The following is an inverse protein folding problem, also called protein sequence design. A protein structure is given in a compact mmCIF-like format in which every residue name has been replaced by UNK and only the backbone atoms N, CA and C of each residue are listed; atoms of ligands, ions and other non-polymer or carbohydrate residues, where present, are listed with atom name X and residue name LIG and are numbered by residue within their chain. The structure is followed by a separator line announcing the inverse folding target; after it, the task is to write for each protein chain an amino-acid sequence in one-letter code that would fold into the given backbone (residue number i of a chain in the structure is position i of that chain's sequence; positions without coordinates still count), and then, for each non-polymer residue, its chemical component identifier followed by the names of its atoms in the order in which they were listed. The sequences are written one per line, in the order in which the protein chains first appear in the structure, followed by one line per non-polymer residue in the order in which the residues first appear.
data_IF_953056415989
#
_entry.id   IF_953056415989
#
_cell.length_a   1.000
_cell.length_b   1.000
_cell.length_c   1.000
_cell.angle_alpha   90.00
_cell.angle_beta   90.00
_cell.angle_gamma   90.00
#
_symmetry.space_group_name_H-M   'P 1'
#
loop_
_entity.id
_entity.type
_entity.pdbx_description
1 polymer ?
#
# COMPACT_ATOMS: atom_id res chain seq x y z
N UNK A 1 7.87 14.94 17.09
CA UNK A 1 8.12 13.82 16.35
C UNK A 1 8.66 12.68 17.61
N UNK A 2 7.98 11.37 17.70
CA UNK A 2 8.44 10.57 18.65
C UNK A 2 9.91 9.83 18.59
N UNK A 3 10.73 10.06 19.18
CA UNK A 3 12.69 9.91 19.21
C UNK A 3 12.54 8.27 19.06
N UNK A 4 11.88 7.25 19.81
CA UNK A 4 11.76 5.83 19.78
C UNK A 4 10.48 5.73 19.47
N UNK A 5 10.44 4.64 18.43
CA UNK A 5 9.17 3.75 17.99
C UNK A 5 9.03 2.29 18.61
N UNK A 6 8.31 1.68 19.60
CA UNK A 6 8.17 0.32 19.74
C UNK A 6 8.11 -0.59 19.05
N UNK A 7 9.04 -1.91 18.39
CA UNK A 7 8.45 -2.29 17.45
C UNK A 7 7.45 -3.70 18.05
N UNK A 8 6.69 -4.21 17.55
CA UNK A 8 5.93 -4.68 18.37
C UNK A 8 5.00 -5.71 16.84
N UNK A 9 4.44 -6.95 16.80
CA UNK A 9 3.47 -7.90 16.11
C UNK A 9 5.10 -8.18 15.21
N UNK A 10 5.01 -8.47 14.07
CA UNK A 10 6.19 -8.99 13.43
C UNK A 10 7.53 -8.27 13.10
N UNK A 11 7.65 -7.03 13.93
CA UNK A 11 8.52 -6.13 14.43
C UNK A 11 9.68 -6.76 15.60
N UNK A 12 8.58 -7.33 16.63
CA UNK A 12 8.65 -7.66 18.09
C UNK A 12 10.28 -8.48 17.86
N UNK A 13 11.18 -7.77 19.01
CA UNK A 13 12.21 -9.36 19.68
C UNK A 13 11.75 -10.81 20.60
N UNK A 14 10.26 -10.78 21.08
CA UNK A 14 9.93 -11.28 21.69
C UNK A 14 9.49 -12.76 20.57
N UNK A 15 9.51 -14.07 20.83
CA UNK A 15 9.50 -15.30 20.37
C UNK A 15 7.82 -15.29 20.35
N UNK A 16 7.24 -14.97 21.97
CA UNK A 16 6.29 -15.63 21.61
C UNK A 16 5.29 -14.27 21.09
N UNK A 17 5.44 -13.02 20.58
CA UNK A 17 4.54 -12.25 19.93
C UNK A 17 5.22 -12.56 18.12
N UNK A 18 6.29 -12.63 18.40
CA UNK A 18 6.88 -12.78 16.89
C UNK A 18 7.69 -14.25 16.09
N UNK A 19 7.14 -15.30 16.84
CA UNK A 19 7.90 -16.64 16.73
C UNK A 19 8.58 -16.93 15.74
N UNK A 20 8.54 -16.27 14.26
CA UNK A 20 9.37 -16.35 13.11
C UNK A 20 10.75 -15.71 13.17
N UNK A 21 10.23 -14.63 12.93
CA UNK A 21 11.52 -13.67 12.75
C UNK A 21 12.40 -12.64 14.29
N UNK A 22 11.84 -12.85 15.49
CA UNK A 22 12.23 -11.89 16.74
C UNK A 22 13.88 -11.87 16.70
N UNK A 23 13.98 -13.15 15.93
CA UNK A 23 16.18 -12.36 16.04
C UNK A 23 16.24 -12.07 14.46
N UNK A 24 15.74 -11.26 13.81
CA UNK A 24 16.14 -10.93 12.62
C UNK A 24 16.38 -9.58 12.66
N UNK A 25 17.30 -8.89 12.19
CA UNK A 25 17.36 -7.22 12.24
C UNK A 25 16.16 -6.86 11.32
N UNK A 26 15.79 -5.69 12.22
CA UNK A 26 14.44 -5.05 12.06
C UNK A 26 14.57 -3.59 12.21
N UNK A 27 13.88 -3.29 10.60
CA UNK A 27 14.19 -1.65 9.99
C UNK A 27 12.19 -1.06 10.24
N UNK A 28 12.31 0.14 10.25
CA UNK A 28 11.08 0.65 10.47
C UNK A 28 11.32 2.06 9.50
N UNK A 29 11.04 1.93 8.11
CA UNK A 29 11.41 3.39 6.84
C UNK A 29 9.78 4.34 7.41
N UNK A 30 9.90 5.54 8.20
CA UNK A 30 8.84 6.48 8.34
C UNK A 30 7.71 6.88 6.80
N UNK A 31 6.91 6.72 7.38
CA UNK A 31 6.44 7.51 5.84
C UNK A 31 6.17 8.98 6.09
N UNK A 32 6.28 9.75 5.41
CA UNK A 32 6.40 10.89 4.87
C UNK A 32 6.14 11.93 3.66
N UNK A 33 6.08 11.22 2.62
CA UNK A 33 6.01 11.49 1.19
C UNK A 33 4.39 11.36 0.59
N UNK A 34 3.49 10.43 1.63
CA UNK A 34 2.19 11.12 1.01
C UNK A 34 2.01 10.49 -0.29
N UNK A 35 2.45 9.52 -0.96
CA UNK A 35 2.54 8.96 -2.04
C UNK A 35 3.43 7.13 -2.19
N UNK A 36 3.25 6.06 -1.00
CA UNK A 36 3.86 4.78 -1.00
C UNK A 36 4.87 5.06 -1.44
N UNK A 37 5.93 5.89 -0.92
CA UNK A 37 7.11 5.99 -1.46
C UNK A 37 7.68 6.52 -3.17
N UNK A 38 6.39 6.79 -3.83
CA UNK A 38 6.56 6.84 -5.43
C UNK A 38 6.49 8.32 -6.20
N UNK A 39 6.49 9.15 -5.02
CA UNK A 39 6.33 10.42 -5.81
C UNK A 39 7.55 11.29 -6.05
N UNK A 40 7.79 11.70 -7.10
CA UNK A 40 9.19 12.49 -7.27
C UNK A 40 8.34 14.39 -8.20
N UNK A 41 7.27 15.00 -7.55
CA UNK A 41 6.59 16.27 -8.44
C UNK A 41 6.96 17.00 -6.97
N UNK A 42 6.86 18.49 -7.68
CA UNK A 42 6.70 19.75 -6.55
C UNK A 42 5.26 20.43 -7.11
N UNK A 43 5.26 21.60 -5.97
CA UNK A 43 4.78 22.39 -6.39
C UNK A 43 5.26 23.22 -5.68
N UNK A 44 5.79 24.08 -6.25
CA UNK A 44 6.77 25.31 -5.82
C UNK A 44 6.14 26.14 -5.37
N UNK A 45 4.82 26.65 -6.28
CA UNK A 45 4.07 27.91 -5.80
C UNK A 45 3.53 27.63 -4.03
N UNK A 46 3.43 26.03 -3.58
CA UNK A 46 2.80 26.34 -2.47
C UNK A 46 4.26 25.45 -1.67
N UNK A 47 5.47 25.58 -2.20
CA UNK A 47 6.96 25.36 -1.45
C UNK A 47 6.60 23.64 -0.64
N UNK A 48 6.12 22.51 -1.49
CA UNK A 48 5.73 21.16 -1.29
C UNK A 48 6.54 20.72 -2.27
N UNK A 49 7.61 19.46 -1.67
CA UNK A 49 8.18 19.02 -2.13
C UNK A 49 7.47 17.24 -2.20
N UNK A 50 7.64 16.16 -2.75
CA UNK A 50 7.08 15.06 -3.55
C UNK A 50 8.34 14.42 -3.28
N UNK A 51 8.71 13.68 -2.48
CA UNK A 51 9.98 12.93 -2.62
C UNK A 51 9.80 11.32 -2.30
N UNK A 52 9.10 11.06 -2.31
CA UNK A 52 8.33 9.38 -2.28
C UNK A 52 9.72 8.53 -2.58
N UNK A 53 9.97 8.47 -3.83
CA UNK A 53 10.78 7.74 -4.77
C UNK A 53 12.47 8.17 -4.06
N UNK A 54 12.68 9.34 -3.59
CA UNK A 54 13.97 9.67 -3.22
C UNK A 54 14.53 9.48 -1.94
N UNK A 55 13.18 9.70 -0.85
CA UNK A 55 12.91 8.78 0.31
C UNK A 55 13.52 7.42 0.27
N UNK A 56 12.71 6.94 -0.62
CA UNK A 56 13.27 5.32 -0.78
C UNK A 56 14.20 5.04 -1.38
N UNK A 57 14.70 5.37 -1.90
CA UNK A 57 16.49 5.54 -2.22
C UNK A 57 17.33 5.37 -1.24
N UNK A 58 17.17 6.47 -1.08
CA UNK A 58 18.35 7.28 -0.07
C UNK A 58 18.32 6.14 1.16
N UNK A 59 16.97 5.93 2.07
CA UNK A 59 17.09 4.83 2.86
C UNK A 59 16.98 3.63 2.21
N UNK A 60 16.84 2.84 1.19
CA UNK A 60 17.72 1.49 0.67
C UNK A 60 19.61 1.77 0.63
N UNK A 61 19.64 2.67 0.24
CA UNK A 61 21.19 2.61 -0.17
C UNK A 61 21.82 2.61 1.36
N UNK A 62 21.34 3.99 2.40
CA UNK A 62 22.02 3.76 3.61
C UNK A 62 21.59 2.40 4.43
N UNK A 63 20.96 1.98 4.02
CA UNK A 63 20.72 0.28 4.83
C UNK A 63 21.59 -0.87 4.01
N UNK A 64 21.37 -0.94 2.76
CA UNK A 64 22.69 -1.47 1.96
C UNK A 64 24.00 -1.64 2.87
N UNK A 65 24.54 -0.13 3.16
CA UNK A 65 25.73 0.05 3.60
C UNK A 65 26.12 -0.48 5.24
N UNK A 66 24.99 -0.09 6.05
CA UNK A 66 24.70 -0.75 7.12
C UNK A 66 24.77 -2.10 7.36
N UNK A 67 24.39 -2.56 5.99
CA UNK A 67 24.98 -4.35 6.11
C UNK A 67 23.91 -5.22 5.66
N UNK A 68 22.55 -4.78 5.29
CA UNK A 68 21.29 -5.13 4.94
C UNK A 68 22.08 -6.16 3.23
N UNK A 69 23.04 -5.76 2.77
CA UNK A 69 23.45 -6.19 1.78
C UNK A 69 24.38 -7.49 2.10
N UNK A 70 24.44 -7.89 3.36
CA UNK A 70 24.95 -9.32 3.39
C UNK A 70 24.01 -10.63 4.12
N UNK A 71 22.62 -9.92 3.69
CA UNK A 71 21.32 -11.02 4.48
C UNK A 71 20.93 -11.67 3.34
N UNK A 72 21.24 -12.90 4.01
CA UNK A 72 21.11 -14.30 3.06
C UNK A 72 19.10 -14.45 3.03
N UNK A 73 18.18 -13.39 3.79
CA UNK A 73 16.79 -13.69 3.72
C UNK A 73 16.74 -12.21 4.12
N UNK A 74 15.64 -11.51 3.44
CA UNK A 74 15.33 -10.13 3.51
C UNK A 74 13.62 -10.44 2.87
N UNK A 75 13.10 -9.26 3.72
CA UNK A 75 11.40 -9.11 3.89
C UNK A 75 11.09 -7.61 3.24
N UNK A 76 10.53 -7.45 2.59
CA UNK A 76 9.80 -6.00 2.24
C UNK A 76 8.55 -6.23 2.93
N UNK A 77 7.66 -5.31 4.04
CA UNK A 77 6.98 -5.10 4.32
C UNK A 77 6.36 -4.07 4.84
N UNK A 78 5.08 -3.79 4.88
CA UNK A 78 3.88 -2.60 4.93
C UNK A 78 2.20 -2.79 5.25
N UNK A 79 2.41 -1.84 6.04
CA UNK A 79 0.72 -1.95 6.01
C UNK A 79 0.20 -0.85 5.46
N UNK A 80 -1.29 -0.32 5.08
CA UNK A 80 -2.34 0.74 4.18
C UNK A 80 -1.36 0.69 3.26
N UNK A 81 -1.08 2.30 3.58
CA UNK A 81 -0.04 2.91 2.32
C UNK A 81 1.40 2.63 2.32
N UNK A 82 2.08 1.93 3.17
CA UNK A 82 3.23 0.91 3.41
C UNK A 82 3.15 -0.49 2.64
N UNK A 83 1.87 -1.26 2.92
CA UNK A 83 1.15 -2.12 1.93
C UNK A 83 1.39 -2.11 0.56
N UNK A 84 0.65 -1.00 0.23
CA UNK A 84 0.78 -0.56 -1.17
C UNK A 84 2.03 -0.50 -1.63
N UNK A 85 3.41 0.50 -0.80
CA UNK A 85 4.69 0.23 -1.04
C UNK A 85 5.13 -0.62 -1.31
N UNK A 86 4.86 -2.03 -0.33
CA UNK A 86 5.69 -3.45 -0.51
C UNK A 86 5.24 -3.67 -2.09
N UNK A 87 4.31 -3.27 -2.67
CA UNK A 87 3.74 -4.02 -3.76
C UNK A 87 4.83 -2.85 -5.37
N UNK A 88 4.58 -1.70 -4.67
CA UNK A 88 5.17 -0.96 -6.05
C UNK A 88 6.51 -0.89 -6.12
N UNK A 89 7.29 -1.34 -4.85
CA UNK A 89 8.54 -1.20 -4.65
C UNK A 89 9.19 -2.41 -4.60
N UNK A 90 8.53 -4.19 -4.97
CA UNK A 90 8.97 -5.51 -4.37
C UNK A 90 9.75 -5.74 -5.46
N UNK A 91 9.86 -5.58 -6.46
CA UNK A 91 10.90 -5.70 -7.57
C UNK A 91 12.22 -4.86 -7.38
N UNK A 92 11.73 -3.90 -7.31
CA UNK A 92 13.49 -2.80 -6.98
C UNK A 92 13.67 -3.28 -5.71
N UNK A 93 13.77 -3.98 -4.25
CA UNK A 93 14.10 -4.13 -3.67
C UNK A 93 14.74 -5.52 -3.97
N UNK A 94 14.07 -6.12 -4.21
CA UNK A 94 14.79 -7.53 -5.05
C UNK A 94 15.89 -7.42 -5.61
N UNK A 95 15.83 -6.46 -6.22
CA UNK A 95 17.12 -6.09 -7.38
C UNK A 95 18.17 -5.38 -7.08
N UNK A 96 18.13 -5.30 -5.22
CA UNK A 96 19.28 -4.52 -4.50
C UNK A 96 20.17 -5.69 -3.99
N UNK A 97 19.60 -6.97 -4.01
CA UNK A 97 20.27 -7.83 -3.57
C UNK A 97 20.71 -8.97 -4.73
N UNK A 98 21.77 -9.83 -4.57
CA UNK A 98 22.36 -10.70 -5.71
C UNK A 98 21.03 -12.05 -5.71
N UNK A 99 21.13 -12.61 -6.87
CA UNK A 99 20.43 -13.60 -7.07
C UNK A 99 20.27 -14.83 -5.99
N UNK A 100 21.22 -15.53 -5.29
CA UNK A 100 21.31 -16.22 -4.04
C UNK A 100 20.54 -15.54 -2.83
N UNK A 101 20.48 -14.13 -2.98
CA UNK A 101 19.41 -13.85 -1.67
C UNK A 101 17.96 -14.20 -2.09
N UNK A 102 17.26 -14.49 -0.69
CA UNK A 102 15.78 -15.23 -0.35
C UNK A 102 15.29 -13.52 -0.09
N UNK A 103 14.57 -13.17 -1.18
CA UNK A 103 14.12 -11.50 -1.09
C UNK A 103 12.33 -12.10 -1.67
N UNK A 104 11.03 -11.56 -0.27
CA UNK A 104 9.81 -12.03 -0.13
C UNK A 104 9.29 -10.42 -0.05
N UNK A 105 8.17 -10.46 -0.30
CA UNK A 105 7.06 -9.34 0.09
C UNK A 105 6.12 -9.14 0.46
N UNK A 106 5.57 -8.54 1.65
CA UNK A 106 4.26 -8.58 2.08
C UNK A 106 3.72 -7.15 2.37
N UNK A 107 2.60 -7.29 1.60
CA UNK A 107 1.49 -6.39 1.79
C UNK A 107 0.01 -6.40 2.62
N UNK A 108 0.46 -5.80 3.37
CA UNK A 108 -0.76 -6.31 5.05
C UNK A 108 -1.71 -4.62 4.38
N UNK A 109 -2.77 -4.95 4.26
CA UNK A 109 -3.75 -3.81 4.03
C UNK A 109 -3.62 -3.37 2.80
N UNK A 110 -2.36 -3.34 2.32
CA UNK A 110 -2.52 -2.46 1.01
C UNK A 110 -2.92 -2.50 -0.53
N UNK A 111 -3.87 -3.65 -0.60
CA UNK A 111 -4.38 -3.63 -2.19
C UNK A 111 -5.93 -3.32 -2.03
N UNK A 112 -5.62 -1.73 -1.99
CA UNK A 112 -6.81 -0.95 -2.31
C UNK A 112 -7.42 -1.31 -3.67
N UNK A 113 -8.82 -1.71 -4.11
CA UNK A 113 -9.73 -1.58 -5.72
C UNK A 113 -10.35 -0.41 -6.06
N UNK A 114 -10.16 -0.05 -7.16
CA UNK A 114 -10.32 0.85 -8.18
C UNK A 114 -12.15 -0.04 -7.92
N UNK A 115 -13.05 0.60 -7.49
CA UNK A 115 -14.23 0.25 -7.42
C UNK A 115 -15.10 1.54 -7.57
N UNK A 116 -16.31 0.94 -7.65
CA UNK A 116 -17.44 2.49 -7.78
C UNK A 116 -18.03 2.33 -6.01
N UNK A 117 -18.48 3.32 -5.18
CA UNK A 117 -18.89 4.09 -4.30
C UNK A 117 -20.53 3.33 -4.12
N UNK A 118 -21.02 3.70 -3.41
CA UNK A 118 -22.82 3.23 -2.79
C UNK A 118 -23.09 4.14 -3.76
N UNK A 119 -22.99 5.26 -4.94
CA UNK A 119 -23.40 6.60 -5.01
C UNK A 119 -23.35 6.35 -6.72
N UNK A 120 -22.23 5.53 -6.79
CA UNK A 120 -22.05 5.44 -8.42
C UNK A 120 -20.85 6.24 -8.69
N UNK A 121 -20.07 6.69 -7.81
CA UNK A 121 -18.39 7.40 -8.19
C UNK A 121 -17.57 6.64 -7.74
N UNK A 122 -16.17 7.03 -8.30
CA UNK A 122 -14.94 6.71 -8.02
C UNK A 122 -14.26 6.97 -6.98
N UNK A 123 -14.31 7.68 -5.99
CA UNK A 123 -13.97 8.10 -5.15
C UNK A 123 -12.66 7.87 -4.87
N UNK A 124 -12.37 6.94 -4.61
CA UNK A 124 -10.17 6.64 -4.39
C UNK A 124 -9.96 6.66 -5.59
N UNK A 125 -10.45 6.47 -6.88
CA UNK A 125 -9.76 6.96 -8.06
C UNK A 125 -9.64 8.29 -8.35
N UNK A 126 -10.32 8.91 -7.87
CA UNK A 126 -10.39 10.75 -7.87
C UNK A 126 -9.45 10.98 -7.20
N UNK A 127 -9.15 10.60 -5.98
CA UNK A 127 -8.13 10.82 -4.91
C UNK A 127 -6.93 10.45 -5.10
N UNK A 128 -6.67 8.89 -5.74
CA UNK A 128 -5.46 8.45 -6.52
C UNK A 128 -4.82 9.18 -7.87
N UNK A 129 -5.72 9.91 -8.68
CA UNK A 129 -5.37 10.27 -9.92
C UNK A 129 -4.88 11.93 -9.02
N UNK A 130 -5.37 12.51 -7.83
CA UNK A 130 -4.62 13.56 -7.16
C UNK A 130 -3.56 13.60 -6.82
N UNK A 131 -3.38 12.16 -6.45
CA UNK A 131 -2.05 12.05 -5.80
C UNK A 131 -1.02 11.71 -6.67
N UNK A 132 -1.56 11.02 -7.95
CA UNK A 132 -0.58 10.87 -9.00
C UNK A 132 -0.03 11.57 -9.86
N UNK A 133 -1.37 12.66 -9.96
CA UNK A 133 -0.84 13.77 -10.82
C UNK A 133 0.01 14.89 -9.97
N UNK A 134 -0.56 15.05 -8.58
CA UNK A 134 0.37 16.22 -7.73
C UNK A 134 1.63 16.00 -7.42
N UNK A 135 2.44 14.79 -7.24
CA UNK A 135 2.95 13.78 -6.69
C UNK A 135 4.13 13.70 -8.07
N UNK A 136 3.17 13.28 -8.80
CA UNK A 136 4.42 13.53 -10.23
C UNK A 136 4.62 11.61 -10.19
N UNK A 137 3.73 11.01 -9.58
CA UNK A 137 3.85 9.52 -9.22
C UNK A 137 4.37 8.65 -10.48
N UNK A 138 3.34 8.88 -11.40
CA UNK A 138 3.76 8.34 -12.91
C UNK A 138 5.37 8.13 -13.30
N UNK A 139 6.10 8.50 -13.15
CA UNK A 139 7.55 8.28 -13.67
C UNK A 139 8.23 7.18 -12.65
N UNK A 140 7.99 6.34 -11.33
CA UNK A 140 7.92 5.60 -11.00
C UNK A 140 6.86 4.43 -11.15
N UNK A 141 6.01 4.38 -11.71
CA UNK A 141 5.00 3.23 -11.63
C UNK A 141 5.97 2.33 -13.05
N UNK A 142 5.19 1.05 -12.43
CA UNK A 142 6.13 -0.26 -13.46
C UNK A 142 5.49 -0.09 -15.11
N UNK A 143 6.73 0.38 -16.47
CA UNK A 143 6.20 0.65 -17.33
C UNK A 143 5.64 -0.51 -18.16
N UNK A 144 5.98 -1.90 -17.17
CA UNK A 144 4.89 -2.84 -17.85
C UNK A 144 3.05 -2.83 -17.96
N UNK A 145 2.81 -1.85 -16.92
CA UNK A 145 1.78 -0.93 -16.69
C UNK A 145 1.15 0.16 -17.67
N UNK A 146 2.12 0.68 -17.04
CA UNK A 146 1.72 2.21 -18.04
C UNK A 146 2.28 2.35 -19.18
N UNK A 147 2.69 1.00 -20.38
CA UNK A 147 2.48 1.12 -21.92
C UNK A 147 0.66 0.68 -21.95
N UNK A 148 -0.14 0.42 -21.12
CA UNK A 148 -1.11 -0.35 -21.23
C UNK A 148 -2.32 0.25 -20.62
N UNK A 149 -1.79 1.11 -19.96
CA UNK A 149 -2.96 2.03 -18.44
C UNK A 149 -3.11 3.19 -18.48
N UNK A 150 -3.53 3.94 -18.02
CA UNK A 150 -3.30 5.59 -17.61
C UNK A 150 -2.35 5.10 -15.96
N UNK A 151 -2.06 6.28 -16.04
CA UNK A 151 -1.05 6.23 -14.40
C UNK A 151 -1.97 5.95 -13.29
N UNK A 152 -2.41 6.30 -13.28
CA UNK A 152 -3.94 6.35 -12.01
C UNK A 152 -4.10 4.65 -11.82
N UNK A 153 -4.86 3.76 -12.88
CA UNK A 153 -4.89 3.01 -13.20
C UNK A 153 -4.01 1.84 -12.50
N UNK A 154 -2.87 2.48 -12.91
CA UNK A 154 -1.35 1.26 -12.35
C UNK A 154 -0.72 1.92 -10.94
N UNK A 155 -1.57 2.63 -10.41
CA UNK A 155 -1.31 2.87 -8.67
C UNK A 155 -2.04 1.92 -7.99
N UNK A 156 -3.28 1.65 -8.72
CA UNK A 156 -4.27 0.51 -7.82
C UNK A 156 -3.16 -0.80 -8.29
N UNK A 157 -3.25 -1.48 -7.09
CA UNK A 157 -2.32 -2.95 -6.98
C UNK A 157 -3.61 -4.16 -7.89
N UNK A 158 -4.40 -3.75 -8.09
CA UNK A 158 -4.91 -5.21 -8.74
C UNK A 158 -4.06 -5.28 -10.34
N UNK A 159 -3.91 -4.01 -10.77
CA UNK A 159 -3.80 -3.95 -12.26
C UNK A 159 -1.98 -4.28 -12.27
N UNK A 160 -1.28 -4.35 -11.17
CA UNK A 160 0.12 -4.20 -10.95
C UNK A 160 0.98 -5.42 -10.11
N UNK A 161 -0.41 -6.13 -9.50
CA UNK A 161 0.25 -7.79 -8.85
C UNK A 161 0.46 -8.79 -9.74
N UNK A 162 0.29 -8.86 -10.29
CA UNK A 162 0.12 -10.00 -11.66
C UNK A 162 1.48 -10.12 -12.33
N UNK A 163 2.14 -8.68 -12.26
CA UNK A 163 3.43 -8.24 -12.98
C UNK A 163 4.53 -8.46 -12.06
N UNK A 164 4.24 -8.70 -10.90
CA UNK A 164 5.42 -8.40 -10.13
C UNK A 164 6.18 -9.88 -9.79
N UNK A 165 7.42 -10.02 -10.15
CA UNK A 165 8.24 -11.16 -9.99
C UNK A 165 8.84 -11.70 -8.78
N UNK A 166 9.28 -10.95 -7.66
CA UNK A 166 9.37 -11.27 -6.69
C UNK A 166 8.43 -11.57 -6.11
N UNK A 167 8.64 -13.34 -5.00
CA UNK A 167 7.42 -14.10 -4.29
C UNK A 167 7.22 -12.70 -3.25
N UNK A 168 5.43 -12.79 -3.76
CA UNK A 168 4.61 -11.82 -2.41
C UNK A 168 3.64 -12.62 -1.97
N UNK A 169 3.48 -12.56 -0.57
CA UNK A 169 2.27 -12.54 0.04
C UNK A 169 1.53 -11.61 0.07
N UNK A 170 0.23 -11.72 0.11
CA UNK A 170 -0.96 -10.72 -0.20
C UNK A 170 -1.99 -10.36 1.26
N UNK A 171 -1.69 -10.10 2.32
CA UNK A 171 -2.96 -9.98 3.34
C UNK A 171 -3.90 -8.88 3.66
N UNK A 172 -4.87 -9.33 3.63
CA UNK A 172 -6.18 -8.15 3.18
C UNK A 172 -7.14 -8.83 3.65
N UNK A 173 -8.19 -7.73 4.33
CA UNK A 173 -9.16 -7.96 5.15
C UNK A 173 -10.25 -8.10 3.72
N UNK A 174 -11.49 -9.09 3.60
CA UNK A 174 -12.41 -9.39 2.66
C UNK A 174 -13.05 -8.30 2.67
N UNK A 175 -13.18 -7.15 3.98
CA UNK A 175 -13.90 -5.60 3.77
C UNK A 175 -13.24 -4.79 4.33
N UNK A 176 -11.84 -4.20 4.06
CA UNK A 176 -11.50 -3.19 4.71
C UNK A 176 -11.86 -2.56 5.21
N UNK A 177 -11.86 -2.04 6.55
CA UNK A 177 -12.24 -0.83 7.15
C UNK A 177 -11.91 0.63 6.37
N UNK A 178 -10.97 0.64 6.06
CA UNK A 178 -10.55 2.12 5.95
C UNK A 178 -11.15 2.12 4.26
N UNK A 179 -11.08 1.03 3.25
CA UNK A 179 -11.36 1.20 1.96
C UNK A 179 -13.43 1.27 2.13
N UNK A 180 -14.00 0.34 2.94
CA UNK A 180 -15.14 0.66 3.47
C UNK A 180 -15.81 2.05 3.58
N UNK A 181 -14.98 2.48 4.57
CA UNK A 181 -14.67 3.93 5.05
C UNK A 181 -14.65 5.28 4.00
N UNK A 182 -13.66 5.04 3.37
CA UNK A 182 -13.29 6.61 2.39
C UNK A 182 -13.12 6.30 0.90
N UNK A 183 -13.69 4.73 0.81
CA UNK A 183 -13.59 4.58 -0.98
C UNK A 183 -15.14 4.32 -1.13
N UNK A 184 -15.82 3.22 -0.23
CA UNK A 184 -16.97 2.97 -0.54
C UNK A 184 -18.12 3.39 -0.47
N UNK A 185 -18.12 3.69 0.79
CA UNK A 185 -19.42 4.84 2.04
C UNK A 185 -18.98 6.06 2.00
N UNK A 186 -18.08 6.76 1.30
CA UNK A 186 -17.49 7.90 2.01
C UNK A 186 -19.05 8.78 2.47
N UNK A 187 -18.94 9.83 3.40
CA UNK A 187 -19.81 10.67 4.19
C UNK A 187 -20.87 10.94 3.01
N UNK A 188 -20.11 11.80 1.94
CA UNK A 188 -20.90 12.45 0.49
C UNK A 188 -21.15 11.51 -0.09
N UNK A 189 -20.98 10.17 -0.42
CA UNK A 189 -21.80 9.29 -1.18
C UNK A 189 -23.37 8.34 -0.26
N UNK A 190 -23.24 8.65 0.84
CA UNK A 190 -24.26 8.28 2.18
C UNK A 190 -24.47 9.60 2.83
N UNK A 191 -25.27 10.72 2.14
CA UNK A 191 -26.34 11.72 2.85
C UNK A 191 -27.21 11.72 3.57
N UNK A 192 -28.08 10.22 3.38
CA UNK A 192 -29.18 10.10 4.53
C UNK A 192 -28.73 9.30 5.25
N UNK A 193 -27.37 8.54 5.29
CA UNK A 193 -26.64 7.76 6.51
C UNK A 193 -27.81 6.32 6.12
N UNK A 194 -27.87 6.08 5.01
CA UNK A 194 -28.55 4.54 5.28
C UNK A 194 -27.16 3.55 5.43
N UNK A 195 -26.13 3.78 5.16
CA UNK A 195 -25.10 2.85 5.46
C UNK A 195 -24.38 2.94 6.52
N UNK A 196 -24.66 4.05 7.27
CA UNK A 196 -23.66 4.24 8.56
C UNK A 196 -23.76 2.92 9.60
N UNK A 197 -24.91 2.07 9.89
CA UNK A 197 -24.97 1.29 10.56
C UNK A 197 -24.01 0.48 10.00
N UNK A 198 -24.48 -0.56 8.94
CA UNK A 198 -23.54 -1.86 7.97
C UNK A 198 -22.46 -1.04 8.15
N UNK A 199 -21.85 0.17 8.05
CA UNK A 199 -20.21 0.87 7.80
C UNK A 199 -19.46 0.49 8.75
N UNK A 200 -20.24 0.75 10.13
CA UNK A 200 -19.41 0.62 11.63
C UNK A 200 -19.80 -1.13 12.21
N UNK A 201 -20.68 -1.66 11.95
CA UNK A 201 -20.71 -3.17 12.05
C UNK A 201 -21.81 -4.12 10.85
N UNK A 202 -21.16 -4.75 10.20
CA UNK A 202 -21.65 -5.67 8.87
C UNK A 202 -22.76 -6.46 9.33
N UNK A 203 -22.88 -7.03 10.66
CA UNK A 203 -23.92 -7.48 11.03
C UNK A 203 -25.43 -6.57 10.89
N UNK A 204 -25.52 -5.55 10.89
CA UNK A 204 -26.66 -4.55 10.91
C UNK A 204 -26.88 -4.40 9.33
N UNK A 205 -25.73 -4.81 8.69
CA UNK A 205 -26.42 -4.63 7.09
C UNK A 205 -27.83 -5.83 6.49
N UNK A 206 -28.18 -4.91 5.56
CA UNK A 206 -29.56 -5.48 4.73
C UNK A 206 -28.94 -6.42 3.66
N UNK A 207 -29.92 -7.26 3.03
CA UNK A 207 -29.60 -7.75 1.73
C UNK A 207 -29.05 -7.48 1.22
N UNK A 208 -29.50 -6.35 0.33
CA UNK A 208 -28.66 -5.61 -0.58
C UNK A 208 -27.71 -4.78 -0.68
N UNK A 209 -27.40 -4.31 0.89
CA UNK A 209 -25.88 -3.73 1.24
C UNK A 209 -24.82 -5.19 1.25
N UNK A 210 -25.54 -5.82 1.30
CA UNK A 210 -24.38 -7.14 1.67
C UNK A 210 -24.06 -7.72 0.23
N UNK A 211 -24.99 -7.64 -0.56
CA UNK A 211 -24.92 -7.94 -2.24
C UNK A 211 -23.80 -7.01 -2.90
N UNK A 212 -24.11 -5.58 -2.28
CA UNK A 212 -23.11 -4.72 -2.46
C UNK A 212 -21.62 -5.34 -2.49
N UNK A 213 -21.61 -5.52 -1.36
CA UNK A 213 -19.97 -5.69 -0.11
C UNK A 213 -19.60 -7.09 -0.91
N UNK A 214 -20.09 -7.80 -1.48
CA UNK A 214 -19.97 -9.55 -2.12
C UNK A 214 -19.37 -9.10 -3.70
N UNK A 215 -20.25 -8.16 -4.35
CA UNK A 215 -20.11 -7.68 -5.90
C UNK A 215 -18.47 -7.34 -5.70
N UNK A 216 -17.91 -6.08 -4.46
CA UNK A 216 -16.90 -5.75 -4.34
C UNK A 216 -16.12 -7.01 -3.99
N UNK A 217 -16.21 -7.75 -3.30
CA UNK A 217 -14.92 -8.81 -2.94
C UNK A 217 -14.73 -9.66 -4.19
N UNK A 218 -15.94 -9.78 -4.95
CA UNK A 218 -15.24 -10.99 -6.26
C UNK A 218 -14.29 -10.32 -7.29
N UNK A 219 -14.53 -8.79 -6.88
CA UNK A 219 -13.35 -8.34 -7.84
C UNK A 219 -11.72 -8.07 -7.34
N UNK A 220 -11.88 -8.84 -6.18
CA UNK A 220 -10.25 -9.11 -5.39
C UNK A 220 -9.72 -10.15 -6.39
N UNK A 221 -8.13 -10.00 -6.77
CA UNK A 221 -7.23 -10.90 -8.09
C UNK A 221 -6.72 -11.91 -7.05
#
# INVERSE_FOLDING_TARGET
MEKSINFTGILSNKAEENPDFYNWNRVRVRYCDGASFAGEGQNEANKLYFRGQRIWLAAMEELMAKGMQNANQAILSGCSAGGLASILHCDEFKNLFPETTKVKCLSDAGLFLDATNVAGGHTLRDMYEGVVTLQGVQKNLPSTCTSQKDPTSCFFPQNLVSNVKTPMFLLNAAYDAWQVDQSLIPSLADPHGLWRACKTDRSHCNSSQIQFFQGTKCSMP
#
